data_IF_056059019582
#
_entry.id   IF_056059019582
#
_cell.length_a   1.000
_cell.length_b   1.000
_cell.length_c   1.000
_cell.angle_alpha   90.00
_cell.angle_beta   90.00
_cell.angle_gamma   90.00
#
_symmetry.space_group_name_H-M   'P 1'
#
loop_
_entity.id
_entity.type
_entity.pdbx_description
1 polymer ?
#
# COMPACT_ATOMS: atom_id res chain seq x y z
N UNK A 1 -12.28 39.13 28.50
CA UNK A 1 -11.83 38.94 27.30
C UNK A 1 -10.12 37.75 27.39
N UNK A 2 -9.22 37.74 28.13
CA UNK A 2 -8.67 36.89 28.48
C UNK A 2 -8.33 35.42 28.65
N UNK A 3 -9.72 35.25 29.46
CA UNK A 3 -10.18 33.59 29.56
C UNK A 3 -10.66 33.11 28.35
N UNK A 4 -11.47 33.37 27.43
CA UNK A 4 -11.83 33.55 26.40
C UNK A 4 -10.69 33.00 25.36
N UNK A 5 -9.55 34.02 25.34
CA UNK A 5 -8.49 33.64 24.09
C UNK A 5 -7.62 32.62 24.44
N UNK A 6 -7.37 32.40 25.66
CA UNK A 6 -6.73 31.04 26.24
C UNK A 6 -7.68 29.67 26.21
N UNK A 7 -8.42 30.11 26.17
CA UNK A 7 -9.63 28.53 25.73
C UNK A 7 -9.77 28.63 24.13
N UNK A 8 -9.90 29.43 23.34
CA UNK A 8 -9.46 28.94 21.97
C UNK A 8 -8.04 28.91 21.64
N UNK A 9 -7.12 29.54 21.91
CA UNK A 9 -5.51 29.02 22.25
C UNK A 9 -5.57 27.25 22.18
N UNK A 10 -6.50 27.10 23.27
CA UNK A 10 -6.52 25.75 23.42
C UNK A 10 -6.96 24.94 22.72
N UNK A 11 -7.91 25.51 22.20
CA UNK A 11 -8.93 24.86 21.51
C UNK A 11 -8.42 24.73 19.89
N UNK A 12 -7.70 25.51 19.24
CA UNK A 12 -6.76 25.59 17.73
C UNK A 12 -5.53 25.00 18.23
N UNK A 13 -4.71 24.41 19.53
CA UNK A 13 -3.73 23.65 19.43
C UNK A 13 -3.96 22.33 19.23
N UNK A 14 -4.87 22.00 20.64
CA UNK A 14 -5.40 20.55 20.13
C UNK A 14 -5.92 19.96 18.92
N UNK A 15 -6.55 20.82 17.73
CA UNK A 15 -7.14 20.65 16.52
C UNK A 15 -5.90 20.50 15.63
N UNK A 16 -4.76 21.28 16.11
CA UNK A 16 -3.65 21.10 15.30
C UNK A 16 -2.69 19.69 15.28
N UNK A 17 -2.66 19.25 16.88
CA UNK A 17 -2.06 17.48 17.51
C UNK A 17 -2.92 17.11 16.24
N UNK A 18 -4.46 17.05 16.02
CA UNK A 18 -5.42 16.24 15.33
C UNK A 18 -4.58 16.14 14.11
N UNK A 19 -4.32 16.88 13.25
CA UNK A 19 -4.44 16.92 11.96
C UNK A 19 -2.77 17.34 11.71
N UNK A 20 -1.81 17.09 12.37
CA UNK A 20 -0.46 17.37 12.48
C UNK A 20 -0.25 15.79 10.98
N UNK A 21 -0.50 14.07 11.30
CA UNK A 21 -0.15 13.79 10.75
C UNK A 21 -0.78 13.98 8.73
N UNK A 22 -2.12 14.42 9.10
CA UNK A 22 -2.93 14.85 7.80
C UNK A 22 -2.00 15.54 7.17
N UNK A 23 -1.63 16.67 7.53
CA UNK A 23 -0.92 17.63 7.12
C UNK A 23 0.38 17.24 6.46
N UNK A 24 0.84 16.16 7.01
CA UNK A 24 2.35 15.68 6.46
C UNK A 24 1.95 15.03 4.67
N UNK A 25 0.82 13.82 5.10
CA UNK A 25 0.24 13.46 4.03
C UNK A 25 0.46 14.77 2.44
N UNK A 26 -0.85 15.41 3.07
CA UNK A 26 -1.12 16.61 2.06
C UNK A 26 0.21 17.42 1.38
N UNK A 27 1.19 17.52 2.52
CA UNK A 27 2.46 18.06 1.96
C UNK A 27 3.48 17.50 1.03
N UNK A 28 2.72 16.05 1.03
CA UNK A 28 3.57 14.72 0.51
C UNK A 28 3.31 14.98 -1.35
N UNK A 29 1.94 14.84 -1.11
CA UNK A 29 1.22 14.86 -1.89
C UNK A 29 1.57 16.41 -3.19
N UNK A 30 1.59 17.38 -2.24
CA UNK A 30 1.80 18.87 -3.30
C UNK A 30 3.08 18.66 -3.59
N UNK A 31 3.66 18.10 -3.18
CA UNK A 31 5.54 17.65 -3.55
C UNK A 31 6.10 16.48 -4.11
N UNK A 32 4.90 15.80 -4.19
CA UNK A 32 5.26 14.57 -4.72
C UNK A 32 6.40 14.50 -6.03
N UNK A 33 6.11 15.26 -7.04
CA UNK A 33 7.11 15.48 -7.99
C UNK A 33 8.50 15.77 -7.53
N UNK A 34 9.04 17.01 -6.79
CA UNK A 34 10.08 16.50 -5.89
C UNK A 34 10.82 15.66 -5.30
N UNK A 35 10.13 15.36 -4.48
CA UNK A 35 10.30 14.07 -3.53
C UNK A 35 10.53 12.40 -4.11
N UNK A 36 9.75 12.36 -5.57
CA UNK A 36 10.23 11.72 -6.21
C UNK A 36 11.75 11.59 -6.85
N UNK A 37 12.06 12.86 -7.17
CA UNK A 37 12.76 13.26 -8.06
C UNK A 37 14.41 13.14 -7.16
N UNK A 38 14.53 13.77 -6.12
CA UNK A 38 15.52 14.37 -5.34
C UNK A 38 15.62 13.41 -4.07
N UNK A 39 14.45 12.97 -3.42
CA UNK A 39 14.24 12.56 -1.93
C UNK A 39 14.35 11.22 -2.30
N UNK A 40 13.78 10.43 -3.09
CA UNK A 40 13.34 8.80 -3.44
C UNK A 40 14.59 8.28 -3.41
N UNK A 41 15.03 7.06 -2.84
CA UNK A 41 15.85 6.31 -2.75
C UNK A 41 16.00 5.36 -4.25
N UNK A 42 14.75 5.13 -4.13
CA UNK A 42 14.60 3.61 -5.81
C UNK A 42 14.44 4.41 -6.89
N UNK A 43 14.67 5.70 -7.12
CA UNK A 43 14.67 6.60 -8.26
C UNK A 43 15.47 6.02 -8.96
N UNK A 44 16.60 5.10 -9.09
CA UNK A 44 17.70 4.44 -9.95
C UNK A 44 16.67 3.15 -10.96
N UNK A 45 16.01 2.50 -10.10
CA UNK A 45 14.78 1.49 -10.38
C UNK A 45 13.32 1.66 -10.81
N UNK A 46 13.01 2.20 -11.80
CA UNK A 46 11.96 2.17 -12.72
C UNK A 46 10.72 1.34 -12.52
N UNK A 47 11.12 0.45 -12.78
CA UNK A 47 10.68 -1.07 -12.56
C UNK A 47 9.68 -0.81 -10.83
N UNK A 48 10.12 -0.13 -9.65
CA UNK A 48 9.14 -0.40 -8.77
C UNK A 48 8.07 0.68 -8.78
N UNK A 49 7.89 1.33 -9.78
CA UNK A 49 7.21 2.90 -9.38
C UNK A 49 6.30 2.97 -8.21
N UNK A 50 7.75 3.71 -7.14
CA UNK A 50 7.76 3.91 -5.65
C UNK A 50 7.12 5.67 -5.67
N UNK A 51 7.53 6.81 -7.01
CA UNK A 51 6.84 7.70 -7.02
C UNK A 51 6.81 8.70 -5.45
N UNK A 52 8.08 8.10 -4.77
CA UNK A 52 8.38 8.69 -3.65
C UNK A 52 8.16 8.12 -2.29
N UNK A 53 7.11 6.97 -2.53
CA UNK A 53 6.26 6.55 -1.75
C UNK A 53 7.42 5.72 -0.38
N UNK A 54 8.55 5.67 -0.69
CA UNK A 54 9.58 5.29 0.60
C UNK A 54 9.58 6.34 1.69
N UNK A 55 9.81 7.87 1.06
CA UNK A 55 10.14 8.79 1.31
C UNK A 55 9.01 8.97 2.66
N UNK A 56 7.31 9.25 2.22
CA UNK A 56 6.45 9.13 3.26
C UNK A 56 6.35 7.59 4.46
N UNK A 57 6.84 6.96 3.29
CA UNK A 57 7.09 5.29 4.85
C UNK A 57 7.75 5.62 5.49
N UNK A 58 8.84 6.16 5.28
CA UNK A 58 10.09 6.78 6.58
C UNK A 58 9.81 7.67 7.24
N UNK A 59 9.16 8.51 6.80
CA UNK A 59 9.09 10.05 7.64
C UNK A 59 7.53 9.67 8.62
N UNK A 60 6.70 8.58 8.29
CA UNK A 60 5.40 7.94 8.98
C UNK A 60 6.00 7.05 10.04
N UNK A 61 7.39 6.58 9.57
CA UNK A 61 8.07 5.56 10.92
C UNK A 61 8.43 6.09 11.79
N UNK A 62 9.02 7.35 11.46
CA UNK A 62 9.67 8.55 12.39
C UNK A 62 8.89 8.57 13.49
N UNK A 63 7.42 9.48 12.42
CA UNK A 63 6.53 10.11 13.61
C UNK A 63 6.47 9.20 14.69
N UNK A 64 5.88 7.71 14.41
CA UNK A 64 5.47 6.61 15.07
C UNK A 64 6.23 6.57 16.23
N UNK A 65 7.94 5.88 15.66
CA UNK A 65 8.74 5.82 16.88
C UNK A 65 8.70 6.77 18.11
N UNK A 66 8.92 8.19 17.77
CA UNK A 66 9.19 9.90 18.58
C UNK A 66 7.99 9.34 19.20
N UNK A 67 6.55 9.20 18.99
CA UNK A 67 5.09 9.17 19.91
C UNK A 67 4.90 7.88 20.76
N UNK A 68 6.07 6.54 20.48
CA UNK A 68 5.95 5.53 20.74
C UNK A 68 7.36 6.02 22.37
N UNK A 69 8.46 6.50 21.98
CA UNK A 69 8.84 7.08 23.10
C UNK A 69 8.39 7.68 24.07
N UNK A 70 8.05 8.86 23.51
CA UNK A 70 6.97 9.69 24.65
C UNK A 70 5.74 9.17 25.53
N UNK A 71 5.10 7.88 24.98
CA UNK A 71 4.31 7.35 25.60
C UNK A 71 4.58 5.78 25.85
N UNK A 72 5.44 5.13 27.36
CA UNK A 72 5.93 4.31 27.70
C UNK A 72 4.91 2.92 27.68
N UNK A 73 3.87 2.95 27.05
CA UNK A 73 2.69 2.31 26.78
C UNK A 73 3.23 1.65 25.48
N UNK A 74 4.15 0.23 25.22
CA UNK A 74 3.33 -0.41 24.04
C UNK A 74 2.18 -1.28 23.92
N UNK A 75 1.22 -0.43 23.25
CA UNK A 75 -0.05 -1.05 23.36
C UNK A 75 0.30 -2.16 21.89
N UNK A 76 0.29 -3.42 22.52
CA UNK A 76 0.68 -4.15 21.63
C UNK A 76 -0.97 -4.79 20.93
N UNK A 77 -0.98 -4.07 19.86
CA UNK A 77 -2.01 -4.51 18.53
C UNK A 77 -1.93 -5.55 19.01
N UNK A 78 -2.66 -6.92 19.09
CA UNK A 78 -2.54 -8.20 19.48
C UNK A 78 -4.00 -8.07 18.62
N UNK A 79 -3.46 -8.07 16.95
CA UNK A 79 -4.74 -8.25 16.09
C UNK A 79 -5.29 -9.82 16.87
N UNK A 80 -6.35 -9.79 17.10
CA UNK A 80 -7.39 -11.35 17.55
C UNK A 80 -7.20 -11.71 15.81
N UNK A 81 -6.81 -12.79 15.00
CA UNK A 81 -7.05 -13.43 13.59
C UNK A 81 -8.07 -14.07 13.81
N UNK A 82 -9.30 -13.48 13.54
CA UNK A 82 -10.65 -14.18 13.48
C UNK A 82 -10.44 -15.42 12.70
N UNK A 83 -9.64 -16.48 12.83
CA UNK A 83 -9.90 -17.87 11.53
C UNK A 83 -11.10 -18.00 11.80
N UNK A 84 -11.71 -17.44 10.39
CA UNK A 84 -12.76 -18.06 9.64
C UNK A 84 -12.60 -19.86 9.31
N UNK A 85 -12.40 -20.48 9.94
CA UNK A 85 -12.54 -22.08 9.63
C UNK A 85 -14.19 -22.58 9.47
N UNK A 86 -14.05 -22.32 7.83
CA UNK A 86 -14.86 -22.98 7.42
C UNK A 86 -14.74 -23.47 6.48
N UNK A 87 -14.24 -24.74 6.41
CA UNK A 87 -13.87 -25.69 5.17
C UNK A 87 -14.53 -25.72 4.72
N UNK A 88 -14.91 -24.78 3.27
CA UNK A 88 -15.17 -25.54 1.82
C UNK A 88 -15.00 -26.68 1.41
N UNK A 89 -15.64 -28.02 1.26
CA UNK A 89 -15.42 -28.81 0.83
C UNK A 89 -14.95 -28.64 -0.65
N UNK A 90 -14.19 -28.32 -1.10
CA UNK A 90 -14.01 -28.79 -2.67
C UNK A 90 -13.95 -29.93 -3.13
N UNK A 91 -15.38 -30.09 -3.80
CA UNK A 91 -15.78 -31.15 -4.60
C UNK A 91 -15.24 -31.50 -6.22
N UNK A 92 -14.21 -32.28 -6.07
CA UNK A 92 -13.13 -32.25 -7.32
C UNK A 92 -14.02 -32.98 -8.68
N UNK A 93 -14.67 -32.20 -9.55
CA UNK A 93 -15.47 -33.03 -10.59
C UNK A 93 -14.65 -33.69 -11.51
N UNK A 94 -14.58 -35.11 -11.37
CA UNK A 94 -14.09 -35.98 -12.34
C UNK A 94 -14.71 -36.05 -13.39
N UNK A 95 -13.55 -35.88 -14.48
CA UNK A 95 -13.79 -35.77 -15.79
C UNK A 95 -13.88 -37.10 -16.19
N UNK A 96 -15.03 -38.01 -16.37
CA UNK A 96 -15.03 -39.04 -17.15
C UNK A 96 -14.84 -38.99 -18.42
N UNK A 97 -14.05 -39.87 -19.34
CA UNK A 97 -13.63 -39.96 -20.82
C UNK A 97 -13.67 -39.03 -21.59
N UNK A 98 -12.62 -38.50 -22.44
CA UNK A 98 -11.77 -38.37 -23.88
C UNK A 98 -12.96 -38.54 -24.62
N UNK A 99 -13.61 -38.35 -25.86
CA UNK A 99 -14.25 -38.89 -26.80
C UNK A 99 -12.88 -39.32 -27.40
N UNK A 100 -12.61 -41.31 -28.60
CA UNK A 100 -11.38 -40.96 -28.98
C UNK A 100 -11.44 -39.84 -30.35
N UNK A 101 -12.54 -39.48 -30.56
CA UNK A 101 -12.49 -39.06 -32.31
C UNK A 101 -12.75 -37.43 -32.06
N UNK A 102 -12.03 -36.83 -30.98
CA UNK A 102 -12.04 -35.53 -30.68
C UNK A 102 -10.70 -34.65 -31.60
N UNK A 103 -10.85 -34.40 -32.82
CA UNK A 103 -9.40 -33.87 -33.53
C UNK A 103 -10.19 -32.48 -33.47
N UNK A 104 -9.23 -31.88 -32.49
CA UNK A 104 -8.67 -30.53 -32.52
C UNK A 104 -8.07 -30.28 -33.94
N UNK A 105 -8.62 -29.59 -34.92
CA UNK A 105 -7.76 -28.71 -35.51
C UNK A 105 -7.00 -27.70 -34.71
N UNK A 106 -5.97 -28.21 -34.76
CA UNK A 106 -4.57 -26.94 -34.20
C UNK A 106 -4.46 -26.04 -35.55
N UNK A 107 -4.65 -24.86 -36.14
CA UNK A 107 -4.21 -23.61 -36.28
C UNK A 107 -3.31 -23.15 -35.37
N UNK A 108 -1.57 -23.56 -36.09
CA UNK A 108 -0.64 -23.68 -35.78
C UNK A 108 -0.54 -22.47 -36.27
N UNK A 109 -0.80 -21.00 -36.01
CA UNK A 109 -0.13 -19.94 -35.79
C UNK A 109 1.44 -19.86 -35.22
N UNK A 110 2.39 -19.93 -36.04
CA UNK A 110 3.73 -19.74 -35.76
C UNK A 110 4.15 -18.41 -34.97
N UNK A 111 3.83 -18.12 -33.88
CA UNK A 111 4.36 -16.96 -33.13
C UNK A 111 5.63 -16.80 -32.93
N UNK A 112 6.16 -16.14 -33.87
CA UNK A 112 7.77 -16.07 -33.69
C UNK A 112 7.59 -14.61 -32.81
N UNK A 113 8.06 -14.87 -31.95
CA UNK A 113 8.89 -14.29 -30.20
C UNK A 113 7.73 -14.12 -29.27
N UNK A 114 8.03 -14.78 -27.86
CA UNK A 114 8.04 -15.16 -26.97
C UNK A 114 8.38 -13.90 -26.33
N UNK A 115 7.60 -12.55 -26.25
CA UNK A 115 8.08 -11.17 -25.35
C UNK A 115 8.10 -11.87 -24.20
N UNK A 116 9.55 -11.81 -23.44
CA UNK A 116 10.19 -11.91 -22.67
C UNK A 116 9.69 -11.12 -21.35
N UNK A 117 8.54 -10.26 -21.13
CA UNK A 117 7.82 -9.50 -20.84
C UNK A 117 7.47 -10.44 -19.42
N UNK A 118 7.94 -10.50 -18.39
CA UNK A 118 7.02 -11.06 -17.35
C UNK A 118 6.08 -9.55 -16.71
N UNK A 119 4.87 -10.39 -16.84
CA UNK A 119 3.83 -9.69 -16.65
C UNK A 119 4.26 -8.70 -15.40
N UNK A 120 4.33 -7.39 -15.70
CA UNK A 120 3.88 -6.31 -14.71
C UNK A 120 2.72 -5.54 -14.47
N UNK A 121 2.14 -5.26 -13.49
CA UNK A 121 0.65 -4.65 -13.33
C UNK A 121 1.00 -3.44 -13.63
N UNK A 122 0.53 -2.81 -14.18
CA UNK A 122 0.30 -0.86 -14.03
C UNK A 122 0.54 -0.50 -12.98
N UNK A 123 1.41 0.26 -13.32
CA UNK A 123 1.86 1.31 -11.71
C UNK A 123 0.59 2.30 -11.80
N UNK A 124 -0.37 1.95 -11.38
CA UNK A 124 -1.42 2.40 -10.88
C UNK A 124 -1.18 4.03 -9.79
N UNK A 125 -2.02 4.84 -10.23
CA UNK A 125 -1.34 6.44 -9.25
C UNK A 125 -2.25 6.19 -8.31
#
# INVERSE_FOLDING_TARGET
>A
MFKRLIALILTVAFTVQCFSQSLTVIDFYLNQKYISKVLCENRAKPSTCCQGKCFLKKQMKQGESNNQQSTGARLENKTETFNIHEASTIQIVQFTSIDPNFTLAIHREVYSGFPNSVFHPPCGF
#
